data_IF_566852056488
#
_entry.id   IF_566852056488
#
_cell.length_a   1.000
_cell.length_b   1.000
_cell.length_c   1.000
_cell.angle_alpha   90.00
_cell.angle_beta   90.00
_cell.angle_gamma   90.00
#
_symmetry.space_group_name_H-M   'P 1'
#
loop_
_entity.id
_entity.type
_entity.pdbx_description
1 polymer ?
#
# COMPACT_ATOMS: atom_id res chain seq x y z
N UNK A 1 -3.78 -22.48 2.65
CA UNK A 1 -2.65 -21.35 2.69
C UNK A 1 -2.94 -20.04 1.66
N UNK A 2 -3.52 -18.96 2.54
CA UNK A 2 -3.60 -17.72 1.78
C UNK A 2 -2.25 -17.73 1.33
N UNK A 3 -2.21 -17.18 -0.17
CA UNK A 3 -1.10 -16.58 -0.35
C UNK A 3 -1.00 -15.27 -1.00
N UNK A 4 -2.04 -14.60 -0.44
CA UNK A 4 -2.58 -12.99 -0.24
C UNK A 4 -1.30 -12.21 -0.46
N UNK A 5 -1.12 -11.03 -0.98
CA UNK A 5 0.35 -10.05 -0.82
C UNK A 5 -0.01 -9.48 -0.24
N UNK A 6 -1.22 -9.18 0.88
CA UNK A 6 -1.40 -8.35 1.87
C UNK A 6 -0.60 -9.32 3.38
N UNK A 7 -0.97 -10.63 2.97
CA UNK A 7 -0.34 -11.29 4.26
C UNK A 7 0.92 -11.42 3.64
N UNK A 8 1.45 -11.60 2.81
CA UNK A 8 3.11 -11.30 2.91
C UNK A 8 3.83 -10.42 3.40
N UNK A 9 2.82 -9.09 3.37
CA UNK A 9 3.78 -7.59 3.96
C UNK A 9 3.50 -7.29 5.34
N UNK A 10 2.35 -8.61 6.43
CA UNK A 10 2.39 -8.05 7.59
C UNK A 10 3.82 -8.76 8.04
N UNK A 11 4.97 -9.38 7.66
CA UNK A 11 6.06 -9.54 7.88
C UNK A 11 6.87 -8.18 8.23
N UNK A 12 6.85 -7.36 7.74
CA UNK A 12 7.27 -5.97 7.70
C UNK A 12 6.85 -5.73 8.89
N UNK A 13 7.88 -5.15 10.06
CA UNK A 13 7.74 -4.48 11.23
C UNK A 13 7.45 -3.18 11.08
N UNK A 14 5.87 -2.48 11.64
CA UNK A 14 5.91 -0.80 11.34
C UNK A 14 6.51 -0.04 11.94
N UNK A 15 7.56 0.51 11.33
CA UNK A 15 8.38 1.64 12.33
C UNK A 15 7.59 3.06 12.65
N UNK A 16 6.38 3.17 12.01
CA UNK A 16 5.88 4.68 12.27
C UNK A 16 5.22 4.43 13.94
N UNK A 17 5.22 5.51 14.58
CA UNK A 17 4.31 5.42 15.76
C UNK A 17 2.99 5.57 15.65
N UNK A 18 2.12 5.07 16.92
CA UNK A 18 0.90 4.67 16.82
C UNK A 18 0.12 5.97 16.16
N UNK A 19 0.95 6.87 16.79
CA UNK A 19 -0.10 8.15 16.00
C UNK A 19 -0.36 8.91 15.25
N UNK A 20 -1.45 8.85 14.31
CA UNK A 20 -2.22 9.69 13.02
C UNK A 20 -1.84 8.12 12.47
N UNK A 21 -1.78 6.88 12.12
CA UNK A 21 -1.95 6.21 11.51
C UNK A 21 -3.55 5.44 11.44
N UNK A 22 -3.49 6.35 10.17
CA UNK A 22 -5.02 6.51 9.24
C UNK A 22 -4.97 4.73 8.29
N UNK A 23 -3.45 4.69 8.13
CA UNK A 23 -3.47 2.46 7.01
C UNK A 23 -2.93 1.92 8.22
N UNK A 24 -3.26 0.59 8.02
CA UNK A 24 -2.16 -0.33 8.20
C UNK A 24 -1.04 -0.16 6.87
N UNK A 25 0.44 -0.62 7.65
CA UNK A 25 1.64 -0.67 7.05
C UNK A 25 1.33 -1.59 5.78
N UNK A 26 0.53 -2.96 5.84
CA UNK A 26 0.85 -3.40 4.88
C UNK A 26 -0.38 -2.95 3.42
N UNK A 27 -1.26 -2.32 3.66
CA UNK A 27 -1.88 -1.60 2.47
C UNK A 27 -1.38 -0.60 2.08
N UNK A 28 -0.72 -0.04 2.81
CA UNK A 28 0.35 1.56 2.37
C UNK A 28 1.90 1.05 1.36
N UNK A 29 2.17 -0.40 1.63
CA UNK A 29 2.91 -1.46 0.86
C UNK A 29 2.18 -1.50 -0.34
N UNK A 30 1.27 -2.61 0.25
CA UNK A 30 0.48 -2.88 -1.67
C UNK A 30 0.34 -1.64 -2.28
N UNK A 31 0.02 -0.66 -1.80
CA UNK A 31 -0.35 0.74 -3.21
C UNK A 31 0.78 1.32 -3.86
N UNK A 32 1.99 1.11 -2.94
CA UNK A 32 3.13 1.79 -3.43
C UNK A 32 3.57 0.54 -4.47
N UNK A 33 3.81 -0.54 -3.77
CA UNK A 33 4.53 -1.86 -5.02
C UNK A 33 3.27 -1.31 -6.45
N UNK A 34 2.20 -1.49 -5.91
CA UNK A 34 1.09 -1.70 -6.75
C UNK A 34 1.20 -0.44 -8.03
N UNK A 35 1.56 0.41 -7.61
CA UNK A 35 1.68 1.76 -8.28
C UNK A 35 3.23 1.70 -9.10
N UNK A 36 4.22 1.34 -7.78
CA UNK A 36 5.87 1.51 -8.46
C UNK A 36 5.38 0.59 -9.97
N UNK A 37 5.01 -0.47 -9.91
CA UNK A 37 4.81 -1.40 -11.08
C UNK A 37 3.89 -1.04 -12.03
N UNK A 38 3.00 -0.36 -11.87
CA UNK A 38 2.52 0.66 -13.18
C UNK A 38 2.80 1.76 -13.35
N UNK A 39 4.26 1.81 -12.94
CA UNK A 39 5.14 3.16 -13.73
C UNK A 39 5.56 4.68 -12.95
N UNK A 40 4.62 4.44 -11.61
CA UNK A 40 4.57 5.71 -10.91
C UNK A 40 6.11 5.73 -10.04
N UNK A 41 6.30 7.03 -10.78
CA UNK A 41 7.59 7.19 -10.36
C UNK A 41 7.81 8.99 -9.16
N UNK A 42 8.07 8.19 -7.97
CA UNK A 42 7.54 9.06 -7.27
C UNK A 42 6.24 9.00 -6.35
N UNK A 43 6.62 9.92 -5.05
CA UNK A 43 5.38 10.09 -4.12
C UNK A 43 3.75 10.32 -4.41
N UNK A 44 4.28 11.30 -5.52
CA UNK A 44 3.44 12.11 -6.74
C UNK A 44 2.19 11.65 -6.79
N UNK A 45 2.80 10.36 -8.43
CA UNK A 45 2.27 9.60 -8.63
C UNK A 45 1.64 8.38 -8.23
N UNK A 46 2.29 8.27 -6.91
CA UNK A 46 1.47 6.76 -6.30
C UNK A 46 0.80 7.48 -5.81
N UNK A 47 0.17 8.85 -4.69
CA UNK A 47 -0.67 9.20 -4.67
C UNK A 47 -1.80 9.67 -5.44
N UNK A 48 -1.57 9.51 -6.55
CA UNK A 48 -2.92 9.39 -7.96
C UNK A 48 -3.02 8.42 -8.09
N UNK A 49 -1.93 7.34 -8.31
CA UNK A 49 -2.56 6.11 -8.68
C UNK A 49 -3.57 5.47 -7.18
N UNK A 50 -3.62 6.04 -6.20
CA UNK A 50 -3.65 5.05 -5.06
C UNK A 50 -5.31 5.69 -4.72
N UNK A 51 -5.42 7.10 -5.15
CA UNK A 51 -6.99 7.87 -5.63
C UNK A 51 -7.64 7.53 -6.54
N UNK A 52 -6.80 7.42 -8.18
CA UNK A 52 -7.33 6.88 -9.11
C UNK A 52 -8.06 5.20 -8.80
N UNK A 53 -7.13 4.33 -8.21
CA UNK A 53 -7.74 2.62 -8.07
C UNK A 53 -7.94 2.55 -6.66
N UNK A 54 -8.47 3.61 -5.88
CA UNK A 54 -9.19 3.63 -4.42
C UNK A 54 -10.23 2.39 -4.54
N UNK A 55 -10.85 1.98 -5.64
CA UNK A 55 -12.31 0.96 -5.32
C UNK A 55 -11.55 -0.21 -5.62
N UNK A 56 -10.63 -0.42 -6.33
CA UNK A 56 -9.72 -1.88 -6.39
C UNK A 56 -8.73 -2.10 -5.30
N UNK A 57 -8.43 -0.77 -5.26
CA UNK A 57 -7.16 -1.40 -3.65
C UNK A 57 -8.24 -1.80 -2.53
N UNK A 58 -9.71 -1.57 -2.54
CA UNK A 58 -10.02 -2.06 -1.39
C UNK A 58 -11.37 -2.97 -1.60
N UNK A 59 -10.99 -3.69 -2.90
CA UNK A 59 -11.89 -5.52 -3.52
C UNK A 59 -11.12 -6.14 -2.12
#
# INVERSE_FOLDING_TARGET
MNSDLVFCLQIVKDPRTDKNKLYPLPEILLLCISAVVSGADGWKSIAEFGRAKLDWLRE
#
